data_IF_899285557521
#
_entry.id   IF_899285557521
#
_cell.length_a   1.000
_cell.length_b   1.000
_cell.length_c   1.000
_cell.angle_alpha   90.00
_cell.angle_beta   90.00
_cell.angle_gamma   90.00
#
_symmetry.space_group_name_H-M   'P 1'
#
loop_
_entity.id
_entity.type
_entity.pdbx_description
1 polymer ?
#
# COMPACT_ATOMS: atom_id res chain seq x y z
N UNK A 1 -20.63 100.25 -47.37
CA UNK A 1 -21.19 98.70 -47.24
C UNK A 1 -20.38 98.36 -48.44
N UNK A 2 -19.04 98.07 -47.91
CA UNK A 2 -18.67 96.63 -48.46
C UNK A 2 -18.44 94.93 -47.77
N UNK A 3 -18.67 94.00 -48.35
CA UNK A 3 -19.06 92.76 -48.15
C UNK A 3 -18.04 91.97 -47.53
N UNK A 4 -18.24 90.62 -46.20
CA UNK A 4 -17.64 89.89 -45.86
C UNK A 4 -17.27 89.03 -46.59
N UNK A 5 -15.84 88.77 -45.80
CA UNK A 5 -15.26 87.57 -46.04
C UNK A 5 -15.30 86.01 -45.47
N UNK A 6 -15.86 85.20 -46.16
CA UNK A 6 -15.92 83.94 -45.55
C UNK A 6 -14.86 83.63 -44.60
N UNK A 7 -14.98 83.04 -43.18
CA UNK A 7 -14.20 82.42 -42.56
C UNK A 7 -14.21 80.60 -42.90
N UNK A 8 -13.29 80.47 -43.08
CA UNK A 8 -13.03 78.77 -42.99
C UNK A 8 -12.19 78.00 -41.53
N UNK A 9 -13.47 77.49 -41.26
CA UNK A 9 -13.54 76.44 -40.08
C UNK A 9 -12.30 75.09 -40.41
N UNK A 10 -11.31 75.20 -39.47
CA UNK A 10 -10.70 73.93 -40.08
C UNK A 10 -10.94 73.15 -38.64
N UNK A 11 -11.27 71.60 -39.13
CA UNK A 11 -12.05 70.38 -38.37
C UNK A 11 -10.59 69.78 -37.90
N UNK A 12 -10.06 70.30 -36.94
CA UNK A 12 -8.96 68.62 -36.29
C UNK A 12 -10.10 67.58 -36.49
N UNK A 13 -9.13 66.43 -37.23
CA UNK A 13 -9.53 64.98 -36.12
C UNK A 13 -8.76 64.64 -35.53
N UNK A 14 -9.11 64.33 -34.36
CA UNK A 14 -8.41 63.65 -33.01
C UNK A 14 -8.62 62.11 -33.61
N UNK A 15 -7.53 61.21 -34.03
CA UNK A 15 -8.06 59.79 -33.94
C UNK A 15 -7.53 59.34 -32.81
N UNK A 16 -8.30 58.51 -31.93
CA UNK A 16 -8.06 57.44 -30.80
C UNK A 16 -7.76 56.09 -30.93
N UNK A 17 -6.56 56.19 -30.35
CA UNK A 17 -6.14 54.63 -30.55
C UNK A 17 -6.36 54.21 -29.40
N UNK A 18 -6.98 53.39 -29.05
CA UNK A 18 -7.34 52.37 -28.25
C UNK A 18 -6.72 51.20 -28.48
N UNK A 19 -5.76 50.82 -27.59
CA UNK A 19 -5.42 49.86 -27.62
C UNK A 19 -5.87 48.85 -26.37
N UNK A 20 -5.93 48.04 -27.42
CA UNK A 20 -6.33 46.67 -26.53
C UNK A 20 -5.55 45.75 -25.99
N UNK A 21 -4.96 45.93 -25.03
CA UNK A 21 -4.35 45.20 -23.93
C UNK A 21 -5.06 43.75 -24.10
N UNK A 22 -4.79 42.57 -25.06
CA UNK A 22 -4.78 40.92 -25.07
C UNK A 22 -3.86 40.48 -23.70
N UNK A 23 -4.80 40.42 -22.78
CA UNK A 23 -4.28 39.62 -21.36
C UNK A 23 -3.88 38.53 -22.42
N UNK A 24 -2.73 37.58 -22.26
CA UNK A 24 -2.75 35.89 -22.19
C UNK A 24 -3.14 35.61 -20.96
N UNK A 25 -4.40 34.64 -21.86
CA UNK A 25 -4.94 33.73 -20.28
C UNK A 25 -3.75 32.87 -20.02
N UNK A 26 -3.85 32.92 -18.30
CA UNK A 26 -2.75 31.72 -17.62
C UNK A 26 -2.85 30.34 -18.55
N UNK A 27 -2.00 30.10 -18.84
CA UNK A 27 -1.70 28.73 -19.18
C UNK A 27 -2.17 27.81 -18.49
N UNK A 28 -3.61 27.15 -18.45
CA UNK A 28 -3.60 26.30 -17.25
C UNK A 28 -2.89 24.46 -17.35
N UNK A 29 -1.87 24.76 -16.56
CA UNK A 29 -0.93 23.49 -16.57
C UNK A 29 -1.53 21.97 -16.89
N UNK A 30 -0.95 21.39 -17.43
CA UNK A 30 -1.51 20.00 -17.70
C UNK A 30 -2.21 19.41 -16.52
N UNK A 31 -3.08 18.84 -16.13
CA UNK A 31 -2.99 17.68 -14.97
C UNK A 31 -1.89 16.52 -14.83
N UNK A 32 -1.16 16.78 -13.43
CA UNK A 32 -0.13 15.31 -13.28
C UNK A 32 -1.08 14.84 -13.06
N UNK A 33 -0.03 13.17 -13.81
CA UNK A 33 -0.65 12.03 -13.48
C UNK A 33 -0.51 11.52 -12.59
N UNK A 34 -1.68 10.86 -11.98
CA UNK A 34 -1.25 10.40 -10.22
C UNK A 34 -0.11 9.51 -10.11
N UNK A 35 0.65 9.84 -8.99
CA UNK A 35 1.47 9.18 -8.82
C UNK A 35 1.27 7.58 -8.51
N UNK A 36 1.95 6.47 -9.40
CA UNK A 36 1.58 5.37 -9.14
C UNK A 36 2.38 4.78 -8.52
N UNK A 37 1.79 3.04 -7.75
CA UNK A 37 2.23 2.82 -6.77
C UNK A 37 3.78 2.20 -6.97
N UNK A 38 3.97 1.78 -7.78
CA UNK A 38 5.37 1.44 -9.03
C UNK A 38 6.33 2.55 -9.11
N UNK A 39 5.66 3.71 -8.56
CA UNK A 39 6.71 4.80 -9.25
C UNK A 39 7.18 4.97 -7.59
N UNK A 40 6.68 5.18 -6.67
CA UNK A 40 6.46 5.73 -5.61
C UNK A 40 7.91 5.25 -4.72
N UNK A 41 8.92 3.93 -4.43
CA UNK A 41 9.65 3.71 -4.21
C UNK A 41 10.65 4.83 -4.57
N UNK A 42 10.67 4.44 -5.77
CA UNK A 42 11.86 5.99 -6.67
C UNK A 42 11.74 6.65 -6.18
N UNK A 43 10.77 7.19 -5.67
CA UNK A 43 10.21 8.84 -5.38
C UNK A 43 11.04 9.36 -4.21
N UNK A 44 10.13 8.11 -3.34
CA UNK A 44 10.86 7.92 -1.30
C UNK A 44 12.00 7.65 -1.42
N UNK A 45 13.41 7.36 -2.07
CA UNK A 45 14.80 6.84 -2.49
C UNK A 45 15.39 7.90 -2.86
N UNK A 46 14.75 8.82 -3.80
CA UNK A 46 15.42 10.09 -4.61
C UNK A 46 15.54 11.09 -3.12
N UNK A 47 14.27 11.13 -2.78
CA UNK A 47 14.58 12.20 -1.14
C UNK A 47 14.50 11.56 0.09
N UNK A 48 15.37 10.41 0.09
CA UNK A 48 15.92 10.62 1.33
C UNK A 48 15.28 9.76 2.86
N UNK A 49 15.55 9.30 3.78
CA UNK A 49 14.99 8.84 4.95
C UNK A 49 14.66 10.07 5.88
N UNK A 50 15.39 10.50 5.47
CA UNK A 50 15.27 12.11 6.70
C UNK A 50 14.24 13.22 6.23
N UNK A 51 14.26 12.77 4.95
CA UNK A 51 12.94 13.97 4.64
C UNK A 51 11.38 13.33 4.27
N UNK A 52 11.90 11.55 4.54
CA UNK A 52 10.47 10.79 4.26
C UNK A 52 10.21 9.66 5.61
N UNK A 53 8.85 9.11 5.81
CA UNK A 53 8.81 8.22 6.41
C UNK A 53 8.12 7.28 6.15
N UNK A 54 8.19 6.42 4.70
CA UNK A 54 7.36 5.65 4.11
C UNK A 54 6.09 6.44 2.92
N UNK A 55 5.62 5.47 2.55
CA UNK A 55 4.27 5.95 1.87
C UNK A 55 3.13 4.66 1.52
N UNK A 56 1.84 5.29 1.57
CA UNK A 56 0.75 3.98 1.76
C UNK A 56 0.01 4.61 0.37
N UNK A 57 -1.34 3.36 0.30
CA UNK A 57 -2.45 4.15 -0.21
C UNK A 57 -3.89 4.53 0.78
N UNK A 58 -4.08 5.75 0.09
CA UNK A 58 -5.28 6.25 0.43
C UNK A 58 -6.71 6.10 0.42
N UNK A 59 -6.99 5.16 1.64
CA UNK A 59 -8.62 4.73 1.54
C UNK A 59 -9.62 4.79 0.84
N UNK A 60 -9.97 3.71 -0.13
CA UNK A 60 -10.99 4.66 -1.12
C UNK A 60 -10.66 5.46 -2.40
N UNK A 61 -9.65 5.50 -2.62
CA UNK A 61 -9.45 6.52 -3.83
C UNK A 61 -7.90 5.66 -4.30
N UNK A 62 -7.36 5.37 -3.81
CA UNK A 62 -6.36 4.33 -4.10
C UNK A 62 -5.01 5.11 -4.86
N UNK A 63 -4.96 6.89 -3.94
CA UNK A 63 -4.10 7.43 -4.02
C UNK A 63 -2.78 7.19 -3.15
N UNK A 64 -1.45 7.22 -4.43
CA UNK A 64 -0.24 7.42 -3.35
C UNK A 64 -0.42 8.45 -2.24
N UNK A 65 0.26 8.27 -1.32
CA UNK A 65 0.43 9.41 0.23
C UNK A 65 1.83 9.04 0.48
N UNK A 66 2.57 9.89 0.75
CA UNK A 66 3.83 9.82 0.71
C UNK A 66 4.06 10.50 2.32
N UNK A 67 4.57 9.78 3.48
CA UNK A 67 4.71 11.12 4.90
C UNK A 67 6.08 12.08 4.61
N UNK A 68 5.82 12.75 4.65
CA UNK A 68 7.34 13.63 4.36
C UNK A 68 7.34 14.48 5.85
N UNK A 69 8.57 14.69 5.78
CA UNK A 69 9.00 15.80 7.04
C UNK A 69 9.63 17.18 7.04
N UNK A 70 9.55 17.58 5.57
CA UNK A 70 10.21 19.05 5.15
C UNK A 70 8.98 19.36 3.88
N UNK A 71 9.06 20.60 3.80
CA UNK A 71 8.52 21.49 2.72
C UNK A 71 8.86 20.82 1.36
N UNK A 72 10.12 20.90 0.98
CA UNK A 72 11.26 20.72 -0.38
C UNK A 72 10.29 18.92 -0.76
N UNK A 73 10.30 17.91 0.38
CA UNK A 73 9.66 16.84 0.06
C UNK A 73 8.67 16.69 -0.18
N UNK A 74 7.70 17.69 0.11
CA UNK A 74 6.17 18.14 0.35
C UNK A 74 5.72 18.29 -1.12
N UNK A 75 6.81 19.25 -1.71
CA UNK A 75 6.34 19.98 -2.95
C UNK A 75 7.06 19.08 -4.23
N UNK A 76 7.89 17.90 -3.82
CA UNK A 76 8.14 16.94 -4.59
C UNK A 76 7.56 16.08 -5.08
N UNK A 77 6.92 15.95 -3.85
CA UNK A 77 5.50 14.59 -3.97
C UNK A 77 4.30 15.17 -4.73
N UNK A 78 4.24 16.66 -4.62
CA UNK A 78 2.76 16.97 -5.38
C UNK A 78 3.43 16.99 -6.69
N UNK A 79 4.46 17.97 -7.21
CA UNK A 79 4.61 17.46 -8.66
C UNK A 79 4.89 16.44 -9.33
N UNK A 80 5.15 15.01 -8.41
CA UNK A 80 5.24 13.70 -8.63
C UNK A 80 3.77 13.35 -8.81
N UNK A 81 2.80 14.33 -8.37
CA UNK A 81 1.48 13.45 -8.60
C UNK A 81 0.81 12.71 -7.46
N UNK A 82 1.56 12.53 -6.28
CA UNK A 82 1.29 12.44 -4.80
C UNK A 82 0.46 12.74 -3.98
N UNK A 83 -0.01 12.31 -3.05
CA UNK A 83 -0.74 12.97 -2.01
C UNK A 83 0.50 13.10 -0.29
N UNK A 84 1.00 14.32 -0.56
CA UNK A 84 2.07 14.53 0.93
C UNK A 84 1.40 14.68 2.29
N UNK A 85 1.61 13.91 3.41
CA UNK A 85 1.32 13.71 4.42
C UNK A 85 2.58 14.32 5.20
N UNK A 86 2.27 15.59 5.64
CA UNK A 86 3.23 15.99 6.73
C UNK A 86 3.10 15.22 8.07
N UNK A 87 4.43 14.73 8.62
CA UNK A 87 4.59 13.70 9.83
C UNK A 87 5.85 14.77 10.63
N UNK A 88 5.83 13.98 11.86
CA UNK A 88 6.72 14.57 12.91
C UNK A 88 8.17 13.51 13.07
N UNK A 89 8.15 12.54 12.59
CA UNK A 89 9.10 11.43 12.86
C UNK A 89 9.32 11.01 11.17
N UNK A 90 10.45 11.15 10.87
CA UNK A 90 11.58 10.74 9.64
C UNK A 90 11.23 9.06 9.54
N UNK A 91 11.67 8.45 8.46
CA UNK A 91 12.41 7.10 8.11
C UNK A 91 13.47 6.59 9.41
N UNK A 92 14.11 7.68 9.07
CA UNK A 92 15.61 7.52 9.81
C UNK A 92 15.42 7.34 11.07
N UNK A 93 14.34 8.56 11.75
CA UNK A 93 14.37 8.19 13.05
C UNK A 93 13.44 7.09 13.41
N UNK A 94 11.94 6.57 12.73
CA UNK A 94 11.45 5.45 13.18
C UNK A 94 12.66 3.60 12.95
N UNK A 95 13.39 3.95 12.19
CA UNK A 95 15.02 3.03 12.24
C UNK A 95 15.41 2.56 13.19
N UNK A 96 15.92 3.68 13.61
CA UNK A 96 16.51 4.34 14.87
C UNK A 96 16.43 3.43 15.95
N UNK A 97 14.75 3.46 16.28
CA UNK A 97 14.08 3.21 17.83
C UNK A 97 14.57 1.38 17.09
N UNK A 98 14.06 1.06 16.14
CA UNK A 98 14.28 -0.56 15.78
C UNK A 98 15.25 -1.47 15.92
N UNK A 99 16.33 -0.48 15.39
CA UNK A 99 17.94 -0.75 15.53
C UNK A 99 18.28 -0.88 16.90
N UNK A 100 17.55 0.59 17.81
CA UNK A 100 17.91 -0.49 19.46
C UNK A 100 17.00 -1.33 19.77
N UNK A 101 15.75 -1.35 19.69
CA UNK A 101 15.54 -2.88 19.90
C UNK A 101 15.78 -4.25 20.31
N UNK A 102 16.31 -4.56 17.91
CA UNK A 102 17.50 -5.10 18.05
C UNK A 102 18.52 -5.74 18.76
N UNK A 103 19.10 -4.58 19.15
CA UNK A 103 19.86 -4.68 20.23
C UNK A 103 19.97 -5.48 21.46
N UNK A 104 18.65 -5.64 21.70
CA UNK A 104 18.19 -5.91 23.09
C UNK A 104 17.96 -7.63 23.16
N UNK A 105 18.06 -8.50 23.98
CA UNK A 105 17.48 -9.89 23.25
C UNK A 105 16.08 -10.28 23.42
N UNK A 106 16.14 -10.88 22.12
CA UNK A 106 14.62 -10.43 21.94
C UNK A 106 13.27 -11.54 23.03
N UNK A 107 12.02 -10.99 23.29
CA UNK A 107 11.14 -11.30 24.23
C UNK A 107 10.17 -12.03 22.82
N UNK A 108 10.25 -13.20 23.37
CA UNK A 108 9.45 -14.17 22.88
C UNK A 108 8.05 -14.12 23.09
N UNK A 109 7.18 -13.87 22.21
CA UNK A 109 5.82 -13.17 22.33
C UNK A 109 5.35 -11.78 21.81
N UNK A 110 6.41 -11.02 20.89
CA UNK A 110 6.74 -9.79 20.49
C UNK A 110 6.74 -9.75 19.09
N UNK A 111 6.21 -8.76 18.75
CA UNK A 111 6.33 -8.61 17.26
C UNK A 111 7.26 -6.71 17.42
N UNK A 112 7.44 -6.36 15.89
CA UNK A 112 7.90 -4.95 15.84
C UNK A 112 7.76 -4.37 14.67
N UNK A 113 7.11 -3.50 14.07
CA UNK A 113 6.73 -3.06 13.28
C UNK A 113 6.94 -1.57 13.21
N UNK A 114 6.93 -0.49 11.86
CA UNK A 114 7.24 0.48 11.82
C UNK A 114 5.33 0.26 11.23
N UNK A 115 4.56 1.78 11.44
CA UNK A 115 3.24 1.74 10.79
C UNK A 115 3.29 3.51 10.08
N UNK A 116 3.39 3.08 8.82
CA UNK A 116 3.21 4.81 8.28
C UNK A 116 1.95 5.65 8.55
N UNK A 117 1.04 4.97 8.60
CA UNK A 117 -0.02 5.19 8.59
C UNK A 117 -0.19 6.52 10.61
N UNK A 118 0.26 5.58 11.22
CA UNK A 118 0.34 6.16 12.60
C UNK A 118 1.49 7.28 13.03
N UNK A 119 2.33 6.72 11.91
CA UNK A 119 3.93 7.09 11.99
C UNK A 119 4.87 6.75 13.50
N UNK A 120 4.92 5.47 13.61
CA UNK A 120 5.21 5.31 15.02
C UNK A 120 5.90 3.90 14.83
N UNK A 121 6.69 3.53 16.21
CA UNK A 121 7.05 2.14 15.90
C UNK A 121 5.79 1.48 17.08
N UNK A 122 5.27 0.05 16.72
CA UNK A 122 4.52 -0.56 17.47
C UNK A 122 5.70 -1.87 17.67
N UNK A 123 5.29 -2.07 18.86
CA UNK A 123 5.34 -3.22 19.60
C UNK A 123 4.65 -3.74 20.32
N UNK A 124 4.05 -5.07 19.32
CA UNK A 124 3.11 -5.75 19.86
C UNK A 124 3.17 -6.75 20.88
N UNK A 125 3.05 -7.30 22.18
CA UNK A 125 2.98 -7.97 23.26
C UNK A 125 1.60 -9.17 23.41
N UNK A 126 1.92 -10.82 22.97
CA UNK A 126 0.89 -11.21 22.88
C UNK A 126 0.21 -11.52 24.33
N UNK A 127 -0.33 -12.56 25.04
CA UNK A 127 -1.27 -12.74 26.46
C UNK A 127 0.59 -13.65 26.79
N UNK A 128 1.41 -14.34 26.64
CA UNK A 128 2.76 -15.17 26.73
C UNK A 128 3.62 -14.11 27.45
N UNK A 129 3.54 -12.54 26.94
CA UNK A 129 4.22 -12.21 27.88
C UNK A 129 4.07 -11.68 28.98
N UNK A 130 4.68 -11.49 30.16
CA UNK A 130 4.63 -10.91 31.01
C UNK A 130 4.34 -9.79 31.63
N UNK A 131 3.75 -8.94 32.01
CA UNK A 131 3.65 -7.80 32.55
C UNK A 131 4.81 -6.69 33.35
N UNK A 132 6.08 -7.43 33.55
CA UNK A 132 7.44 -6.87 33.64
C UNK A 132 8.22 -6.65 32.39
N UNK A 133 7.63 -7.99 31.76
CA UNK A 133 8.09 -7.50 30.24
C UNK A 133 7.95 -6.07 29.85
N UNK A 134 6.40 -6.02 29.14
CA UNK A 134 6.11 -5.47 28.96
C UNK A 134 5.61 -3.74 29.51
N UNK A 135 5.81 -3.77 31.21
CA UNK A 135 6.75 -2.31 31.69
C UNK A 135 7.63 -2.23 31.34
N UNK A 136 8.69 -3.00 31.25
CA UNK A 136 9.63 -2.84 30.72
C UNK A 136 9.83 -1.96 29.26
N UNK A 137 9.15 -2.54 28.46
CA UNK A 137 9.09 -2.70 27.20
C UNK A 137 8.22 -0.98 26.85
N UNK A 138 7.39 -0.34 27.43
CA UNK A 138 6.79 0.66 27.97
C UNK A 138 7.31 2.09 28.60
N UNK A 139 8.30 1.23 29.25
CA UNK A 139 9.46 2.41 29.51
C UNK A 139 10.46 3.18 28.56
N UNK A 140 11.17 2.33 27.96
CA UNK A 140 11.67 2.05 26.67
C UNK A 140 10.75 2.80 25.64
N UNK A 141 9.59 2.78 25.23
CA UNK A 141 9.01 3.39 24.74
C UNK A 141 8.40 5.08 24.79
N UNK A 142 8.68 5.30 25.99
CA UNK A 142 8.53 6.07 27.16
C UNK A 142 9.81 7.34 26.64
N UNK A 143 11.18 6.95 26.11
CA UNK A 143 12.44 7.74 25.59
C UNK A 143 12.31 8.30 24.51
N UNK A 144 11.00 7.62 23.47
CA UNK A 144 10.87 7.68 21.96
C UNK A 144 9.38 8.49 22.37
N UNK A 145 8.78 8.87 23.01
CA UNK A 145 7.29 9.49 22.95
C UNK A 145 6.36 8.97 22.11
N UNK A 146 5.68 9.99 21.20
CA UNK A 146 5.01 9.85 20.24
C UNK A 146 5.83 8.85 18.94
N UNK A 147 6.69 8.67 19.04
CA UNK A 147 7.56 7.62 17.88
C UNK A 147 7.72 5.98 18.23
N UNK A 148 7.03 5.63 19.42
CA UNK A 148 7.36 3.89 19.65
C UNK A 148 5.49 4.01 20.95
N UNK A 149 5.15 2.97 20.66
CA UNK A 149 4.33 2.55 21.42
C UNK A 149 4.55 0.81 21.90
N UNK A 150 3.87 0.73 22.88
CA UNK A 150 3.85 -1.04 23.44
C UNK A 150 1.96 -1.12 23.24
N UNK A 151 1.62 -2.23 22.60
CA UNK A 151 0.32 -2.44 22.79
C UNK A 151 0.11 -4.09 23.33
N UNK A 152 -1.15 -4.65 23.55
CA UNK A 152 -1.33 -5.79 24.40
C UNK A 152 -2.26 -6.17 22.99
N UNK A 153 -1.92 -7.67 22.38
CA UNK A 153 -2.69 -8.28 21.61
C UNK A 153 -3.35 -9.55 22.59
N UNK A 154 -4.45 -9.88 22.27
CA UNK A 154 -5.02 -11.21 22.52
C UNK A 154 -4.05 -12.53 21.71
N UNK A 155 -4.14 -13.52 22.53
CA UNK A 155 -3.81 -14.86 22.24
C UNK A 155 -1.96 -15.28 22.40
N UNK A 156 -1.64 -15.80 21.97
CA UNK A 156 -0.05 -16.59 21.91
C UNK A 156 -0.09 -15.93 20.37
N UNK A 157 1.42 -15.38 20.04
CA UNK A 157 2.33 -15.68 18.95
C UNK A 157 2.55 -17.23 18.24
N UNK A 158 2.04 -17.66 17.55
CA UNK A 158 2.26 -19.07 16.92
C UNK A 158 2.44 -18.48 15.77
N UNK A 159 3.81 -19.19 15.10
CA UNK A 159 4.02 -19.53 13.56
C UNK A 159 3.15 -20.01 13.23
N UNK A 160 2.08 -18.79 12.30
CA UNK A 160 1.00 -19.07 11.27
C UNK A 160 1.03 -18.50 10.25
N UNK A 161 0.46 -19.18 9.44
CA UNK A 161 0.71 -18.82 8.18
C UNK A 161 -0.70 -18.57 7.68
N UNK A 162 -1.54 -17.61 7.43
CA UNK A 162 -3.06 -17.93 7.16
C UNK A 162 -3.52 -16.34 6.18
N UNK A 163 -5.10 -16.41 6.03
CA UNK A 163 -5.67 -15.03 5.54
C UNK A 163 -5.35 -13.81 6.17
N UNK A 164 -4.78 -13.01 4.76
CA UNK A 164 -4.38 -11.29 5.30
C UNK A 164 -2.61 -11.49 5.44
N UNK A 165 -2.18 -12.43 5.70
CA UNK A 165 -0.38 -12.52 5.96
C UNK A 165 0.23 -11.73 4.95
N UNK A 166 1.37 -11.45 5.47
CA UNK A 166 2.29 -10.96 4.36
C UNK A 166 3.45 -11.84 3.83
N UNK A 167 3.33 -12.23 2.76
CA UNK A 167 4.22 -12.84 1.92
C UNK A 167 4.53 -12.57 1.17
N UNK A 168 6.26 -12.80 0.76
CA UNK A 168 7.17 -12.53 -0.31
C UNK A 168 7.72 -13.62 -0.73
N UNK A 169 7.90 -13.20 -2.28
CA UNK A 169 8.74 -14.31 -3.21
C UNK A 169 9.61 -13.88 -3.05
N UNK A 170 10.09 -14.48 -3.76
CA UNK A 170 11.88 -14.50 -3.94
C UNK A 170 12.12 -14.33 -5.86
N UNK A 171 13.54 -13.90 -5.94
CA UNK A 171 13.09 -13.30 -7.66
C UNK A 171 14.86 -13.35 -8.20
N UNK A 172 15.57 -13.36 -9.19
CA UNK A 172 16.76 -13.65 -9.58
C UNK A 172 17.11 -11.65 -9.25
N UNK A 173 16.71 -11.05 -9.61
CA UNK A 173 16.99 -9.43 -9.45
C UNK A 173 16.98 -9.08 -8.07
N UNK A 174 18.21 -8.50 -7.93
CA UNK A 174 19.24 -8.54 -6.64
C UNK A 174 18.49 -7.05 -6.09
N UNK A 175 17.90 -7.35 -4.27
CA UNK A 175 17.16 -6.25 -3.85
C UNK A 175 15.62 -6.30 -4.49
N UNK A 176 15.00 -6.42 -5.33
CA UNK A 176 13.65 -6.72 -4.96
C UNK A 176 12.89 -8.07 -4.52
N UNK A 177 12.28 -7.52 -4.19
CA UNK A 177 10.89 -8.90 -3.26
C UNK A 177 9.32 -8.69 -3.67
N UNK A 178 8.94 -9.53 -4.76
CA UNK A 178 7.33 -9.59 -5.15
C UNK A 178 6.89 -8.95 -3.60
N UNK A 179 5.60 -8.81 -3.07
CA UNK A 179 5.38 -8.70 -2.11
C UNK A 179 4.25 -8.81 -1.48
N UNK A 180 3.28 -9.60 -1.40
CA UNK A 180 1.36 -9.74 -1.59
C UNK A 180 1.01 -10.12 -0.23
N UNK A 181 -0.20 -10.13 -0.18
CA UNK A 181 -1.28 -11.10 0.84
C UNK A 181 -1.72 -12.73 0.58
N UNK A 182 -1.12 -13.48 1.56
CA UNK A 182 -2.03 -14.83 1.30
C UNK A 182 -3.13 -14.56 1.57
N UNK A 183 -4.33 -15.17 0.41
CA UNK A 183 -5.69 -14.99 0.41
C UNK A 183 -6.48 -15.98 1.57
N UNK A 184 -6.25 -17.25 0.86
CA UNK A 184 -6.73 -18.23 2.15
C UNK A 184 -5.78 -19.76 2.07
N UNK A 185 -5.91 -20.34 3.37
CA UNK A 185 -5.06 -21.58 2.94
C UNK A 185 -6.55 -22.46 2.84
N UNK A 186 -5.97 -23.93 1.61
CA UNK A 186 -6.73 -24.19 0.86
C UNK A 186 -6.28 -26.09 1.28
N UNK A 187 -6.89 -26.69 1.62
CA UNK A 187 -6.69 -27.97 0.93
C UNK A 187 -6.97 -28.67 -0.46
N UNK A 188 -6.37 -30.02 -0.99
CA UNK A 188 -6.71 -31.10 -2.21
C UNK A 188 -8.00 -31.22 -1.28
N UNK A 189 -9.42 -31.74 -1.72
CA UNK A 189 -10.34 -32.61 -1.93
C UNK A 189 -9.88 -34.02 -1.59
N UNK A 190 -8.82 -34.43 -2.52
CA UNK A 190 -8.44 -35.88 -3.20
C UNK A 190 -7.44 -36.34 -2.42
N UNK A 191 -6.69 -35.21 -1.45
CA UNK A 191 -5.56 -35.69 -0.73
C UNK A 191 -5.56 -34.26 0.28
N UNK A 192 -5.74 -34.72 1.57
CA UNK A 192 -6.24 -33.68 2.40
C UNK A 192 -4.57 -33.22 3.39
N UNK A 193 -3.69 -33.75 2.78
CA UNK A 193 -2.16 -33.41 3.57
C UNK A 193 -1.45 -33.03 2.88
N UNK A 194 -2.27 -32.46 1.26
CA UNK A 194 -1.60 -31.53 0.26
C UNK A 194 -2.37 -30.00 0.59
N UNK A 195 -1.45 -29.40 1.39
CA UNK A 195 -1.72 -28.43 1.65
C UNK A 195 -1.50 -26.99 0.49
N UNK A 196 -1.92 -26.00 0.34
CA UNK A 196 -1.76 -24.69 -0.45
C UNK A 196 -1.94 -23.47 0.19
N UNK A 197 -1.85 -22.52 -0.64
CA UNK A 197 -2.50 -21.60 -0.54
C UNK A 197 -3.16 -20.57 -1.58
N UNK A 198 -4.04 -20.17 -1.61
CA UNK A 198 -4.84 -18.94 -2.63
C UNK A 198 -3.87 -17.47 -2.64
N UNK A 199 -3.65 -16.43 -3.52
CA UNK A 199 -3.13 -15.24 -3.77
C UNK A 199 -3.50 -15.21 -4.90
N UNK A 200 -3.12 -13.75 -4.97
CA UNK A 200 -3.44 -13.27 -6.56
C UNK A 200 -2.15 -13.71 -7.59
N UNK A 201 -2.80 -14.31 -8.65
CA UNK A 201 -1.74 -14.31 -9.92
C UNK A 201 -0.49 -13.45 -9.95
N UNK A 202 -0.83 -11.93 -10.44
CA UNK A 202 -0.34 -11.05 -10.29
C UNK A 202 1.27 -11.10 -9.35
N UNK A 203 1.16 -11.26 -8.39
CA UNK A 203 1.58 -12.09 -7.45
C UNK A 203 3.04 -12.85 -7.45
N UNK A 204 2.31 -14.28 -8.07
CA UNK A 204 2.89 -15.36 -8.31
C UNK A 204 3.67 -15.59 -9.89
N UNK A 205 3.69 -14.18 -10.36
CA UNK A 205 3.98 -14.21 -11.99
C UNK A 205 2.97 -14.40 -13.07
N UNK A 206 3.72 -13.47 -14.41
CA UNK A 206 3.06 -14.32 -15.78
C UNK A 206 4.42 -14.88 -16.27
N UNK A 207 3.34 -16.19 -17.01
CA UNK A 207 4.58 -17.16 -18.37
C UNK A 207 5.75 -15.61 -18.52
N UNK A 208 4.88 -14.22 -19.11
CA UNK A 208 6.27 -13.62 -19.48
C UNK A 208 6.87 -12.94 -18.24
N UNK A 209 7.01 -13.03 -17.18
CA UNK A 209 7.94 -12.58 -16.11
C UNK A 209 8.71 -13.72 -15.23
N UNK A 210 9.48 -13.94 -16.04
CA UNK A 210 10.55 -15.31 -16.13
C UNK A 210 11.64 -14.94 -15.02
N UNK A 211 11.54 -13.70 -14.21
CA UNK A 211 11.90 -13.17 -12.81
C UNK A 211 11.59 -13.29 -11.58
N UNK A 212 9.89 -13.49 -11.42
CA UNK A 212 9.70 -14.00 -10.17
C UNK A 212 9.75 -15.59 -9.98
N UNK A 213 10.73 -15.75 -8.64
CA UNK A 213 10.74 -17.12 -8.66
C UNK A 213 9.68 -17.96 -8.23
N UNK A 214 9.45 -19.16 -8.32
CA UNK A 214 7.92 -19.74 -7.73
C UNK A 214 7.95 -19.81 -6.08
N UNK A 215 8.87 -19.98 -5.48
CA UNK A 215 9.20 -19.70 -3.89
C UNK A 215 9.05 -18.53 -3.77
N UNK A 216 8.01 -18.77 -1.96
CA UNK A 216 7.93 -18.10 -0.98
C UNK A 216 8.13 -18.30 0.39
N UNK A 217 8.12 -17.24 0.99
CA UNK A 217 8.47 -16.93 2.39
C UNK A 217 7.30 -15.89 3.28
N UNK A 218 7.34 -16.07 4.13
CA UNK A 218 6.59 -15.57 5.52
C UNK A 218 7.43 -13.61 5.64
N UNK A 219 7.27 -12.94 6.08
CA UNK A 219 7.54 -11.68 6.61
C UNK A 219 9.11 -11.85 7.43
N UNK A 220 9.39 -12.83 7.71
CA UNK A 220 10.25 -13.42 8.68
C UNK A 220 11.62 -14.26 7.93
N UNK A 221 11.54 -14.32 6.57
CA UNK A 221 12.00 -15.10 5.86
C UNK A 221 11.67 -16.36 5.90
N UNK A 222 11.10 -17.33 6.94
CA UNK A 222 10.79 -18.32 6.65
C UNK A 222 9.96 -19.00 5.76
N UNK A 223 10.86 -20.14 5.24
CA UNK A 223 10.12 -20.97 3.53
C UNK A 223 8.22 -21.30 4.23
N UNK A 224 7.75 -21.09 3.15
CA UNK A 224 6.61 -21.64 3.00
C UNK A 224 6.37 -22.52 1.77
N UNK A 225 6.47 -22.15 1.27
CA UNK A 225 6.67 -23.40 0.03
C UNK A 225 6.86 -22.74 -1.50
N UNK A 226 6.32 -23.52 -2.25
CA UNK A 226 6.62 -23.15 -4.13
C UNK A 226 4.86 -22.80 -4.79
N UNK A 227 5.42 -22.30 -5.63
CA UNK A 227 4.11 -21.78 -6.99
C UNK A 227 3.39 -23.08 -7.62
N UNK A 228 2.83 -24.14 -7.50
CA UNK A 228 2.21 -24.88 -8.60
C UNK A 228 1.16 -24.80 -9.25
N UNK A 229 0.78 -23.72 -9.11
CA UNK A 229 -0.67 -23.20 -10.34
C UNK A 229 -1.16 -21.50 -10.06
N UNK A 230 -1.86 -21.26 -11.33
CA UNK A 230 -2.04 -19.99 -10.94
C UNK A 230 -2.24 -19.39 -12.30
N UNK A 231 -3.57 -18.61 -12.44
CA UNK A 231 -3.68 -18.36 -13.85
C UNK A 231 -4.02 -16.76 -13.64
N UNK A 232 -2.69 -15.94 -14.88
CA UNK A 232 -2.76 -14.43 -14.71
C UNK A 232 -3.56 -14.80 -16.19
N UNK A 233 -4.91 -14.31 -16.87
CA UNK A 233 -5.22 -14.41 -18.32
C UNK A 233 -6.08 -13.41 -18.53
N UNK A 234 -5.10 -12.37 -19.39
CA UNK A 234 -5.45 -10.94 -19.90
C UNK A 234 -6.78 -11.36 -20.88
N UNK A 235 -6.83 -12.72 -21.29
CA UNK A 235 -8.06 -12.85 -22.31
C UNK A 235 -9.42 -13.22 -21.74
N UNK A 236 -9.58 -13.90 -20.52
CA UNK A 236 -10.93 -14.92 -19.71
C UNK A 236 -10.56 -14.68 -18.43
N UNK A 237 -9.55 -13.52 -17.38
CA UNK A 237 -10.17 -12.70 -16.63
C UNK A 237 -9.63 -13.47 -15.21
N UNK A 238 -8.82 -14.05 -15.23
CA UNK A 238 -8.53 -14.89 -13.62
C UNK A 238 -7.15 -14.12 -13.49
N UNK A 239 -7.41 -13.93 -11.90
CA UNK A 239 -5.78 -13.27 -11.25
C UNK A 239 -5.73 -14.03 -10.23
N UNK A 240 -5.35 -15.35 -10.14
CA UNK A 240 -5.06 -15.88 -9.12
C UNK A 240 -3.96 -17.00 -8.93
N UNK A 241 -3.30 -17.12 -7.92
CA UNK A 241 -2.05 -17.94 -7.90
C UNK A 241 -2.11 -19.10 -6.70
N UNK A 242 -1.56 -20.04 -6.77
CA UNK A 242 -1.81 -21.30 -5.94
C UNK A 242 -0.27 -21.65 -5.85
N UNK A 243 -0.30 -22.20 -4.67
CA UNK A 243 1.32 -21.91 -3.58
C UNK A 243 1.37 -23.21 -3.14
N UNK A 244 1.70 -24.59 -3.03
CA UNK A 244 1.56 -25.59 -2.08
C UNK A 244 2.61 -25.44 -1.06
N UNK A 245 2.33 -25.57 -0.15
CA UNK A 245 2.79 -25.28 1.46
C UNK A 245 3.72 -26.66 1.69
N UNK A 246 5.06 -26.39 1.70
CA UNK A 246 6.12 -27.20 1.77
C UNK A 246 7.20 -27.47 2.95
N UNK A 247 6.74 -26.17 4.16
CA UNK A 247 6.80 -25.93 5.58
C UNK A 247 5.90 -26.84 6.22
N UNK A 248 6.55 -28.21 7.10
CA UNK A 248 5.59 -28.62 8.17
C UNK A 248 5.97 -28.06 9.48
N UNK A 249 6.74 -26.84 9.96
CA UNK A 249 6.84 -26.17 11.32
C UNK A 249 6.25 -24.69 11.21
N UNK A 250 4.87 -24.46 10.00
CA UNK A 250 4.28 -23.46 10.04
C UNK A 250 2.70 -24.18 9.87
N UNK A 251 1.76 -23.46 10.93
CA UNK A 251 0.69 -24.00 11.08
C UNK A 251 -0.18 -23.70 9.84
N UNK A 252 -1.08 -23.83 9.52
CA UNK A 252 -1.93 -23.40 8.32
C UNK A 252 -3.26 -23.03 8.66
N UNK A 253 -3.54 -22.73 9.33
CA UNK A 253 -5.16 -22.48 9.61
C UNK A 253 -6.16 -22.20 8.45
N UNK A 254 -7.18 -22.61 8.66
CA UNK A 254 -8.42 -22.31 7.70
C UNK A 254 -9.14 -20.89 8.01
N UNK A 255 -8.05 -20.13 8.57
CA UNK A 255 -8.52 -18.29 9.25
C UNK A 255 -8.53 -17.48 8.24
N UNK A 256 -8.67 -16.68 8.48
CA UNK A 256 -8.57 -14.87 8.08
C UNK A 256 -8.47 -14.09 9.17
N UNK A 257 -6.84 -13.31 9.12
CA UNK A 257 -6.46 -12.86 9.88
C UNK A 257 -7.34 -10.88 10.37
N UNK A 258 -7.98 -10.67 11.15
CA UNK A 258 -8.14 -9.42 10.78
C UNK A 258 -7.03 -7.95 11.52
N UNK A 259 -6.69 -7.80 10.56
CA UNK A 259 -5.10 -6.34 11.02
C UNK A 259 -6.15 -5.39 12.16
N UNK A 260 -7.32 -5.45 12.23
CA UNK A 260 -8.04 -4.01 12.77
C UNK A 260 -7.68 -4.31 14.27
N UNK A 261 -7.86 -5.87 15.02
CA UNK A 261 -8.07 -6.21 16.10
C UNK A 261 -7.16 -7.63 16.49
N UNK A 262 -6.47 -7.96 15.47
CA UNK A 262 -5.88 -9.43 16.11
C UNK A 262 -6.54 -10.38 15.86
N UNK A 263 -8.00 -10.57 15.82
CA UNK A 263 -8.17 -11.74 15.56
C UNK A 263 -8.58 -12.55 14.72
N UNK A 264 -8.96 -13.70 14.81
CA UNK A 264 -8.68 -15.00 13.44
C UNK A 264 -10.41 -15.30 13.23
N UNK A 265 -10.57 -15.21 11.78
CA UNK A 265 -12.16 -15.41 11.33
C UNK A 265 -12.19 -16.57 10.60
N UNK A 266 -12.92 -17.53 11.17
CA UNK A 266 -12.55 -19.24 11.09
C UNK A 266 -13.43 -19.52 9.82
N UNK A 267 -12.90 -19.86 8.31
CA UNK A 267 -13.37 -20.31 6.99
C UNK A 267 -14.28 -21.39 6.96
N UNK A 268 -15.01 -21.53 7.17
CA UNK A 268 -16.51 -22.44 7.62
C UNK A 268 -16.57 -22.90 5.56
N UNK A 269 -16.83 -21.90 4.71
CA UNK A 269 -17.45 -22.20 3.13
C UNK A 269 -17.11 -20.99 2.42
N UNK A 270 -17.18 -21.48 1.36
CA UNK A 270 -16.93 -20.37 0.26
C UNK A 270 -18.19 -20.35 -0.58
N UNK A 271 -18.43 -19.51 -1.36
CA UNK A 271 -19.27 -19.21 -2.27
C UNK A 271 -19.29 -17.79 -3.28
N UNK A 272 -20.16 -17.77 -4.20
CA UNK A 272 -19.71 -16.71 -5.19
C UNK A 272 -20.60 -15.35 -4.32
N UNK A 273 -20.18 -13.75 -4.48
CA UNK A 273 -20.85 -12.53 -3.67
C UNK A 273 -21.83 -12.65 -4.56
N UNK A 274 -23.04 -12.19 -3.47
CA UNK A 274 -23.94 -11.35 -3.83
C UNK A 274 -23.76 -9.33 -4.12
N UNK A 275 -24.23 -8.99 -4.94
CA UNK A 275 -24.62 -7.61 -5.41
C UNK A 275 -25.16 -6.81 -4.01
N UNK A 276 -25.20 -6.09 -2.98
CA UNK A 276 -25.07 -5.74 -2.14
C UNK A 276 -24.56 -6.42 -0.69
N UNK A 277 -23.95 -7.01 -1.19
CA UNK A 277 -23.90 -8.49 0.23
C UNK A 277 -22.34 -7.36 1.35
N UNK A 278 -22.54 -7.63 2.32
CA UNK A 278 -21.75 -7.27 3.33
C UNK A 278 -20.11 -8.03 3.12
N UNK A 279 -19.29 -7.33 2.77
CA UNK A 279 -17.95 -7.60 2.62
C UNK A 279 -16.71 -7.18 2.88
N UNK A 280 -15.97 -8.00 3.54
CA UNK A 280 -14.47 -7.69 4.27
C UNK A 280 -12.89 -7.78 3.22
N UNK A 281 -12.57 -7.11 3.17
CA UNK A 281 -11.17 -7.68 3.04
C UNK A 281 -9.85 -7.42 4.33
N UNK A 282 -9.33 -8.47 3.99
CA UNK A 282 -8.00 -8.44 5.09
C UNK A 282 -6.45 -8.44 3.81
N UNK A 283 -5.41 -7.38 3.92
CA UNK A 283 -4.69 -7.64 3.56
C UNK A 283 -3.33 -6.94 4.23
N UNK A 284 -2.34 -7.10 4.38
CA UNK A 284 -0.98 -6.74 4.83
C UNK A 284 -0.75 -5.04 4.58
N UNK A 285 -1.54 -4.52 3.07
CA UNK A 285 -1.24 -3.20 2.57
C UNK A 285 -2.33 -2.43 3.15
N UNK A 286 -4.03 -3.03 2.66
CA UNK A 286 -5.02 -2.49 3.14
C UNK A 286 -5.47 -2.95 4.70
N UNK A 287 -4.96 -3.62 5.03
CA UNK A 287 -5.77 -3.35 6.48
C UNK A 287 -6.55 -4.10 6.21
N UNK A 288 -7.74 -4.51 7.44
CA UNK A 288 -9.25 -4.89 7.26
C UNK A 288 -9.77 -3.82 7.00
N UNK A 289 -10.78 -3.81 6.22
CA UNK A 289 -11.65 -2.98 5.38
C UNK A 289 -13.03 -3.46 4.92
N UNK A 290 -14.42 -3.19 5.27
CA UNK A 290 -15.72 -3.51 4.83
C UNK A 290 -16.36 -2.37 3.81
N UNK A 291 -17.56 -3.27 2.87
CA UNK A 291 -18.05 -2.75 2.19
C UNK A 291 -19.12 -3.64 1.49
N UNK A 292 -20.00 -2.75 0.76
CA UNK A 292 -20.74 -3.61 0.08
C UNK A 292 -20.48 -4.16 -0.93
N UNK A 293 -20.31 -5.05 -1.52
CA UNK A 293 -20.48 -5.60 -3.32
C UNK A 293 -21.58 -4.73 -3.88
N UNK A 294 -20.91 -3.62 -4.65
CA UNK A 294 -21.52 -2.88 -5.97
C UNK A 294 -21.62 -3.07 -7.16
N UNK A 295 -20.71 -3.96 -7.43
CA UNK A 295 -20.82 -4.75 -8.90
C UNK A 295 -19.61 -6.19 -8.82
N UNK A 296 -20.00 -7.06 -10.23
CA UNK A 296 -19.72 -8.11 -10.28
C UNK A 296 -19.41 -8.10 -12.30
N UNK A 297 -18.73 -9.27 -12.46
CA UNK A 297 -18.29 -9.25 -13.94
C UNK A 297 -17.85 -8.03 -14.48
N UNK A 298 -17.28 -7.55 -13.87
CA UNK A 298 -16.28 -6.28 -14.07
C UNK A 298 -14.87 -6.64 -15.05
N UNK A 299 -14.56 -5.39 -15.55
CA UNK A 299 -13.10 -5.40 -16.70
C UNK A 299 -12.66 -4.27 -16.01
N UNK A 300 -11.53 -4.79 -15.47
CA UNK A 300 -10.59 -3.70 -15.02
C UNK A 300 -9.14 -3.67 -15.87
N UNK A 301 -9.11 -2.59 -17.10
CA UNK A 301 -8.35 -1.73 -17.67
C UNK A 301 -7.06 -0.95 -16.48
N UNK A 302 -5.68 -1.35 -16.35
CA UNK A 302 -4.73 -0.97 -15.85
C UNK A 302 -4.42 -0.15 -16.37
N UNK A 303 -3.33 0.91 -15.68
CA UNK A 303 -2.92 1.65 -16.85
C UNK A 303 -1.45 1.09 -17.40
N UNK A 304 -0.79 0.25 -17.66
CA UNK A 304 0.09 -0.47 -18.26
C UNK A 304 -0.88 -1.33 -19.73
N UNK A 305 -1.98 -1.10 -19.93
CA UNK A 305 -2.53 -1.83 -20.87
C UNK A 305 -3.24 -2.99 -20.42
N UNK A 306 -3.09 -3.40 -19.32
CA UNK A 306 -3.21 -5.01 -18.40
C UNK A 306 -5.11 -4.78 -18.76
N UNK A 307 -5.61 -6.05 -19.21
CA UNK A 307 -6.84 -6.04 -18.89
C UNK A 307 -7.39 -7.73 -18.14
N UNK A 308 -8.22 -7.20 -17.01
CA UNK A 308 -8.62 -7.83 -16.48
C UNK A 308 -9.92 -8.03 -16.58
N UNK A 309 -10.53 -9.15 -17.18
CA UNK A 309 -11.95 -9.38 -17.14
C UNK A 309 -12.54 -10.40 -16.32
N UNK A 310 -14.14 -9.99 -16.12
CA UNK A 310 -15.27 -10.76 -15.98
C UNK A 310 -14.82 -10.51 -14.13
N UNK A 311 -14.64 -9.86 -13.13
CA UNK A 311 -13.73 -9.66 -11.93
C UNK A 311 -15.36 -10.14 -11.00
N UNK A 312 -15.90 -10.99 -10.80
CA UNK A 312 -16.61 -11.21 -9.78
C UNK A 312 -16.22 -11.35 -8.25
#
# INVERSE_FOLDING_TARGET
MPPARPIRTILAASALVAALLVHPAPASAAPVAPLSVDDAPALVDRLGPDSTAGFYLESGTERVIVNVTTDAAEQEVLAAGGLAKRVTYSMAHLQSIRSRLRATPPIPGTTVGVYEITNEVIVEADSTVSEAKVAGLAAIAGEYGGAMRVERIAGALTLHIGGGNYIVGNTNIPGYRPSCSLGFNVRSKSDNDSLYFLTAGHCTGHPDYSFISDEWYTASGTYIGYRVGGAINQTNGFDFGLVRHYNANLDKPGVVLRHDTGAQIDITHSRGPGLGEWVCNSGHKSGYRCGNVIGMGLDVTYGNGWVLKDVS
#
